data_IF_174800498725
#
_entry.id   IF_174800498725
#
_cell.length_a   1.000
_cell.length_b   1.000
_cell.length_c   1.000
_cell.angle_alpha   90.00
_cell.angle_beta   90.00
_cell.angle_gamma   90.00
#
_symmetry.space_group_name_H-M   'P 1'
#
loop_
_entity.id
_entity.type
_entity.pdbx_description
1 polymer ?
#
# COMPACT_ATOMS: atom_id res chain seq x y z
N UNK A 1 29.30 -0.75 -32.64
CA UNK A 1 29.41 -1.97 -32.15
C UNK A 1 28.97 -1.99 -30.72
N UNK A 2 27.86 -2.21 -30.37
CA UNK A 2 27.31 -1.98 -28.72
C UNK A 2 28.72 -2.60 -28.00
N UNK A 3 28.73 -1.71 -27.00
CA UNK A 3 29.70 -2.79 -25.41
C UNK A 3 29.08 -4.59 -25.67
N UNK A 4 28.15 -4.36 -25.37
CA UNK A 4 27.25 -6.03 -25.09
C UNK A 4 27.20 -6.72 -26.40
N UNK A 5 27.25 -6.25 -27.43
CA UNK A 5 26.84 -7.00 -28.84
C UNK A 5 28.75 -7.46 -29.24
N UNK A 6 29.76 -7.04 -28.31
CA UNK A 6 30.98 -7.31 -28.63
C UNK A 6 31.08 -8.34 -27.44
N UNK A 7 30.99 -7.95 -26.28
CA UNK A 7 31.43 -8.52 -25.28
C UNK A 7 30.81 -10.38 -25.32
N UNK A 8 29.48 -10.21 -26.06
CA UNK A 8 28.71 -11.15 -26.36
C UNK A 8 28.91 -12.61 -27.50
N UNK A 9 29.36 -11.71 -28.27
CA UNK A 9 30.02 -12.43 -29.86
C UNK A 9 30.17 -13.71 -30.05
N UNK A 10 31.28 -14.35 -28.65
CA UNK A 10 31.80 -15.73 -28.46
C UNK A 10 30.58 -16.57 -27.99
N UNK A 11 29.29 -16.37 -27.23
CA UNK A 11 28.06 -16.57 -26.95
C UNK A 11 26.73 -16.91 -27.36
N UNK A 12 27.10 -16.40 -28.59
CA UNK A 12 25.65 -16.11 -29.37
C UNK A 12 24.84 -17.27 -29.51
N UNK A 13 25.79 -18.55 -29.64
CA UNK A 13 24.73 -19.86 -30.06
C UNK A 13 24.58 -20.53 -28.84
N UNK A 14 24.72 -20.18 -27.45
CA UNK A 14 25.03 -20.43 -26.11
C UNK A 14 23.04 -20.10 -25.57
N UNK A 15 22.89 -20.90 -24.79
CA UNK A 15 21.80 -20.95 -23.59
C UNK A 15 22.13 -20.54 -22.62
N UNK A 16 22.10 -20.02 -21.40
CA UNK A 16 22.02 -19.83 -20.19
C UNK A 16 20.88 -20.03 -19.30
N UNK A 17 21.04 -20.69 -18.40
CA UNK A 17 19.60 -21.25 -16.98
C UNK A 17 20.11 -19.94 -16.16
N UNK A 18 19.04 -19.23 -15.50
CA UNK A 18 18.89 -18.68 -14.69
C UNK A 18 18.38 -18.36 -13.58
N UNK A 19 18.58 -17.77 -12.49
CA UNK A 19 17.54 -17.89 -11.55
C UNK A 19 17.73 -16.19 -10.82
N UNK A 20 16.03 -16.28 -9.98
CA UNK A 20 16.07 -15.01 -9.92
C UNK A 20 15.76 -15.25 -8.03
N UNK A 21 16.36 -15.46 -7.13
CA UNK A 21 16.70 -15.22 -5.90
C UNK A 21 16.23 -14.46 -4.54
N UNK A 22 14.97 -14.08 -3.61
CA UNK A 22 14.94 -13.31 -2.70
C UNK A 22 16.22 -13.30 -1.78
N UNK A 23 16.69 -12.02 -1.46
CA UNK A 23 17.67 -12.06 -0.60
C UNK A 23 17.33 -11.82 0.90
N UNK A 24 16.17 -11.35 0.99
CA UNK A 24 15.45 -11.00 2.33
C UNK A 24 14.57 -11.49 2.44
N UNK A 25 13.49 -11.53 4.07
CA UNK A 25 12.65 -11.96 4.41
C UNK A 25 11.31 -11.44 3.76
N UNK A 26 10.04 -11.33 2.85
CA UNK A 26 9.62 -10.41 2.53
C UNK A 26 7.83 -11.48 1.79
N UNK A 27 7.62 -11.04 1.27
CA UNK A 27 5.86 -10.56 -0.28
C UNK A 27 6.68 -10.80 -0.95
N UNK A 28 6.09 -11.51 -2.30
CA UNK A 28 6.49 -10.98 -3.67
C UNK A 28 5.55 -10.56 -4.11
N UNK A 29 5.55 -9.37 -4.98
CA UNK A 29 4.66 -8.15 -5.66
C UNK A 29 5.53 -7.81 -6.73
N UNK A 30 4.40 -7.64 -7.68
CA UNK A 30 4.70 -7.66 -8.90
C UNK A 30 4.40 -8.25 -10.20
N UNK A 31 4.20 -9.43 -9.80
CA UNK A 31 4.54 -10.75 -10.83
C UNK A 31 3.57 -11.14 -12.21
N UNK A 32 2.79 -9.93 -12.24
CA UNK A 32 1.83 -9.63 -13.69
C UNK A 32 2.79 -9.23 -14.35
N UNK A 33 3.41 -8.04 -14.21
CA UNK A 33 4.69 -6.60 -14.28
C UNK A 33 5.80 -7.57 -15.03
N UNK A 34 5.99 -8.53 -14.22
CA UNK A 34 6.94 -9.06 -14.07
C UNK A 34 6.95 -10.38 -15.31
N UNK A 35 5.71 -10.84 -15.18
CA UNK A 35 5.25 -11.77 -16.50
C UNK A 35 5.23 -11.21 -17.88
N UNK A 36 4.87 -10.32 -18.13
CA UNK A 36 4.69 -8.90 -19.00
C UNK A 36 6.10 -8.88 -19.60
N UNK A 37 7.20 -8.04 -18.65
CA UNK A 37 8.55 -8.09 -19.47
C UNK A 37 9.20 -9.29 -19.62
N UNK A 38 9.07 -10.89 -19.17
CA UNK A 38 9.43 -11.89 -19.75
C UNK A 38 9.13 -12.22 -21.08
N UNK A 39 7.80 -11.97 -21.49
CA UNK A 39 7.14 -12.18 -22.42
C UNK A 39 7.99 -11.15 -23.73
N UNK A 40 8.05 -10.18 -23.53
CA UNK A 40 8.81 -8.67 -24.46
C UNK A 40 10.19 -9.39 -24.71
N UNK A 41 10.69 -9.83 -23.56
CA UNK A 41 12.21 -10.02 -23.61
C UNK A 41 12.33 -11.44 -24.67
N UNK A 42 11.08 -12.20 -24.75
CA UNK A 42 10.82 -13.31 -24.85
C UNK A 42 12.24 -14.74 -24.66
N UNK A 43 12.09 -14.71 -23.32
CA UNK A 43 12.66 -15.36 -22.10
C UNK A 43 11.97 -16.71 -22.20
N UNK A 44 12.72 -17.63 -22.45
CA UNK A 44 12.37 -19.24 -21.73
C UNK A 44 11.83 -19.21 -20.01
N UNK A 45 10.47 -18.91 -19.64
CA UNK A 45 9.85 -19.75 -18.39
C UNK A 45 10.12 -21.30 -18.22
N UNK A 46 10.78 -21.36 -17.06
CA UNK A 46 10.48 -22.90 -16.62
C UNK A 46 9.30 -22.94 -15.23
N UNK A 47 9.71 -21.58 -14.57
CA UNK A 47 8.50 -21.63 -13.56
C UNK A 47 8.65 -19.86 -12.99
N UNK A 48 7.39 -19.64 -12.20
CA UNK A 48 7.06 -18.05 -11.53
C UNK A 48 6.76 -17.92 -10.81
N UNK A 49 7.32 -17.21 -9.74
CA UNK A 49 6.25 -17.17 -8.10
C UNK A 49 5.02 -16.54 -8.52
N UNK A 50 3.90 -17.24 -7.54
CA UNK A 50 3.21 -16.08 -7.76
C UNK A 50 2.48 -14.79 -7.27
N UNK A 51 1.42 -14.22 -7.26
CA UNK A 51 1.50 -13.11 -6.41
C UNK A 51 1.53 -13.37 -4.87
N UNK A 52 1.66 -12.56 -4.38
CA UNK A 52 1.82 -12.90 -2.59
C UNK A 52 2.83 -13.90 -2.16
N UNK A 53 3.71 -14.41 -2.53
CA UNK A 53 4.30 -15.64 -2.50
C UNK A 53 5.16 -15.31 -1.30
N UNK A 54 5.71 -16.16 -0.27
CA UNK A 54 5.94 -15.76 0.86
C UNK A 54 7.86 -16.05 0.72
N UNK A 55 8.49 -15.00 1.24
CA UNK A 55 10.09 -14.85 0.88
C UNK A 55 10.31 -15.42 2.23
N UNK A 56 11.50 -16.26 2.02
CA UNK A 56 12.80 -16.16 2.86
C UNK A 56 13.99 -16.02 2.32
N UNK A 57 15.62 -15.49 2.57
CA UNK A 57 16.40 -15.72 1.89
C UNK A 57 16.98 -16.75 0.73
N UNK A 58 17.37 -16.97 0.10
CA UNK A 58 17.51 -17.54 -0.94
C UNK A 58 16.12 -18.32 -1.88
N UNK A 59 15.23 -17.85 -1.50
CA UNK A 59 13.90 -18.55 -2.21
C UNK A 59 13.62 -17.72 -3.44
N UNK A 60 13.90 -19.21 -4.60
CA UNK A 60 13.52 -18.72 -5.94
C UNK A 60 12.55 -18.35 -6.24
N UNK A 61 12.36 -17.22 -7.08
CA UNK A 61 10.64 -16.60 -7.24
C UNK A 61 10.58 -16.71 -9.24
N UNK A 62 11.99 -17.32 -9.96
CA UNK A 62 11.78 -17.68 -10.80
C UNK A 62 13.04 -18.09 -11.75
N UNK A 63 13.08 -19.23 -12.46
CA UNK A 63 13.44 -19.89 -13.05
C UNK A 63 13.68 -19.68 -15.07
N UNK A 64 14.35 -19.82 -15.44
CA UNK A 64 14.17 -20.24 -17.06
C UNK A 64 15.74 -19.84 -17.54
N UNK A 65 15.75 -19.67 -18.94
CA UNK A 65 16.52 -19.44 -19.96
C UNK A 65 16.49 -18.41 -21.06
N UNK A 66 17.80 -17.85 -21.53
CA UNK A 66 17.77 -17.44 -22.58
C UNK A 66 19.59 -17.10 -22.97
N UNK A 67 19.66 -16.41 -24.18
CA UNK A 67 20.79 -15.94 -24.51
C UNK A 67 21.56 -15.07 -23.62
N UNK A 68 22.67 -14.88 -23.83
CA UNK A 68 23.58 -14.01 -22.90
C UNK A 68 22.95 -12.10 -22.86
N UNK A 69 22.49 -11.95 -23.96
CA UNK A 69 21.35 -10.70 -23.92
C UNK A 69 20.66 -10.58 -23.24
N UNK A 70 19.88 -11.45 -23.52
CA UNK A 70 18.41 -11.54 -22.93
C UNK A 70 18.47 -12.13 -21.54
N UNK A 71 19.18 -12.77 -20.72
CA UNK A 71 19.71 -12.59 -19.62
C UNK A 71 20.09 -11.23 -18.61
N UNK A 72 21.17 -10.53 -19.30
CA UNK A 72 21.81 -9.38 -19.01
C UNK A 72 20.40 -8.62 -19.20
N UNK A 73 19.52 -8.11 -19.92
CA UNK A 73 18.17 -7.08 -19.89
C UNK A 73 17.52 -7.68 -18.53
N UNK A 74 17.50 -9.05 -18.69
CA UNK A 74 16.54 -9.38 -17.73
C UNK A 74 16.95 -9.03 -16.11
N UNK A 75 18.00 -9.20 -15.70
CA UNK A 75 18.48 -8.69 -14.31
C UNK A 75 18.64 -7.23 -14.33
N UNK A 76 18.79 -5.52 -15.44
CA UNK A 76 18.42 -4.82 -15.37
C UNK A 76 16.94 -4.81 -15.50
N UNK A 77 15.76 -4.99 -15.88
CA UNK A 77 14.39 -5.03 -16.03
C UNK A 77 13.99 -5.89 -15.18
N UNK A 78 14.24 -7.06 -14.75
CA UNK A 78 13.13 -7.97 -14.05
C UNK A 78 12.83 -7.34 -12.02
N UNK A 79 14.19 -6.96 -11.91
CA UNK A 79 14.83 -6.83 -10.31
C UNK A 79 13.81 -5.33 -9.81
N UNK A 80 13.99 -4.60 -10.65
CA UNK A 80 13.51 -2.97 -10.78
C UNK A 80 12.05 -3.29 -10.48
N UNK A 81 11.52 -3.89 -11.48
CA UNK A 81 9.50 -4.16 -11.22
C UNK A 81 9.58 -5.07 -9.95
N UNK A 82 10.20 -5.61 -9.19
CA UNK A 82 9.62 -6.77 -8.35
C UNK A 82 10.02 -6.29 -6.90
N UNK A 83 11.28 -5.53 -7.43
CA UNK A 83 12.15 -4.62 -5.68
C UNK A 83 11.28 -3.90 -4.75
N UNK A 84 10.95 -2.76 -5.77
CA UNK A 84 9.89 -1.78 -4.71
C UNK A 84 8.60 -2.37 -4.42
N UNK A 85 7.75 -2.97 -5.62
CA UNK A 85 6.60 -3.55 -4.64
C UNK A 85 6.75 -4.35 -3.53
N UNK A 86 7.39 -5.68 -3.93
CA UNK A 86 7.84 -6.34 -2.73
C UNK A 86 8.24 -5.76 -1.19
N UNK A 87 8.84 -4.67 -1.32
CA UNK A 87 8.92 -4.04 -0.01
C UNK A 87 7.90 -3.62 0.65
N UNK A 88 6.71 -2.76 -0.26
CA UNK A 88 5.66 -2.35 0.33
C UNK A 88 4.29 -3.03 0.42
N UNK A 89 4.34 -4.88 -0.16
CA UNK A 89 3.58 -5.60 0.35
C UNK A 89 4.36 -6.17 1.85
N UNK A 90 5.70 -6.27 1.55
CA UNK A 90 6.02 -6.74 2.82
C UNK A 90 5.74 -5.89 3.94
N UNK A 91 5.75 -4.43 3.87
CA UNK A 91 5.41 -3.72 4.91
C UNK A 91 4.35 -3.66 5.24
N UNK A 92 3.53 -3.48 4.27
CA UNK A 92 1.59 -3.82 4.38
C UNK A 92 1.53 -4.88 5.10
N UNK A 93 1.71 -6.04 4.66
CA UNK A 93 1.84 -7.86 5.74
C UNK A 93 1.95 -7.32 7.27
N UNK A 94 3.71 -6.52 8.05
CA UNK A 94 3.72 -6.56 9.06
C UNK A 94 2.69 -5.54 9.56
N UNK A 95 2.31 -4.46 9.14
CA UNK A 95 0.91 -3.94 9.88
C UNK A 95 -0.14 -4.03 9.64
N UNK A 96 -0.68 -5.36 9.15
CA UNK A 96 -1.76 -6.17 9.08
C UNK A 96 -1.36 -6.83 10.17
N UNK A 97 -0.02 -7.79 10.40
CA UNK A 97 -0.17 -8.95 11.66
C UNK A 97 -0.09 -7.62 12.99
N UNK A 98 0.98 -6.80 12.88
CA UNK A 98 0.89 -5.79 13.89
C UNK A 98 -1.03 -5.41 14.71
N UNK A 99 -1.89 -5.21 13.77
CA UNK A 99 -3.32 -5.17 14.17
C UNK A 99 -3.87 -6.37 14.72
N UNK A 100 -3.26 -7.47 14.81
CA UNK A 100 -3.84 -8.50 15.25
C UNK A 100 -5.14 -9.03 15.24
N UNK A 101 -5.80 -8.12 13.99
CA UNK A 101 -7.19 -8.25 13.13
C UNK A 101 -8.09 -7.33 14.00
N UNK A 102 -7.37 -6.66 14.72
CA UNK A 102 -8.39 -5.71 15.89
C UNK A 102 -8.92 -4.15 14.93
N UNK A 103 -8.26 -4.25 14.28
CA UNK A 103 -8.21 -2.75 13.54
C UNK A 103 -8.35 -2.79 12.26
N UNK A 104 -9.08 -2.40 11.56
CA UNK A 104 -8.39 -2.20 9.76
C UNK A 104 -7.31 -1.36 9.53
N UNK A 105 -6.38 -2.12 8.38
CA UNK A 105 -5.39 -1.70 8.00
C UNK A 105 -5.50 -0.73 6.88
N UNK A 106 -5.26 0.05 6.38
CA UNK A 106 -5.63 1.03 4.78
C UNK A 106 -4.62 1.51 4.50
N UNK A 107 -3.69 1.98 3.29
CA UNK A 107 -3.08 2.89 3.17
C UNK A 107 -3.39 3.97 1.54
N UNK A 108 -3.58 4.82 2.25
CA UNK A 108 -4.20 5.93 0.93
C UNK A 108 -3.29 6.43 0.19
N UNK A 109 -1.52 6.83 0.47
CA UNK A 109 -0.34 7.41 0.46
C UNK A 109 0.14 6.76 -1.12
N UNK A 110 -0.54 5.77 -2.31
CA UNK A 110 -0.36 5.45 -2.74
C UNK A 110 -0.35 6.92 -4.11
N UNK A 111 -1.51 7.77 -3.87
CA UNK A 111 -1.73 8.76 -4.34
C UNK A 111 -0.79 9.90 -4.50
N UNK A 112 0.20 10.01 -3.38
CA UNK A 112 1.58 10.84 -3.00
C UNK A 112 2.63 10.34 -4.26
N UNK A 113 2.55 8.80 -5.02
CA UNK A 113 3.69 8.74 -5.51
C UNK A 113 3.62 9.15 -7.44
N UNK A 114 4.28 8.96 -7.84
CA UNK A 114 4.05 9.43 -9.52
C UNK A 114 2.77 8.60 -9.90
N UNK A 115 2.76 9.07 -11.59
CA UNK A 115 1.25 8.25 -11.54
C UNK A 115 1.40 6.85 -12.51
N UNK A 116 2.69 6.41 -13.17
CA UNK A 116 3.33 5.62 -13.80
C UNK A 116 3.48 4.10 -12.53
N UNK A 117 3.77 4.53 -11.28
CA UNK A 117 3.87 3.18 -10.37
C UNK A 117 2.45 3.09 -9.44
N UNK A 118 1.22 3.52 -9.77
CA UNK A 118 0.37 3.59 -8.68
C UNK A 118 -0.04 2.63 -9.10
N UNK A 119 -0.43 1.90 -10.07
CA UNK A 119 -0.80 0.79 -10.43
C UNK A 119 -0.09 -0.54 -9.46
N UNK A 120 1.17 -0.57 -9.43
CA UNK A 120 1.81 -1.37 -8.93
C UNK A 120 1.85 -1.77 -7.31
N UNK A 121 1.99 -0.14 -6.94
CA UNK A 121 2.19 -0.20 -5.78
C UNK A 121 0.84 -0.45 -4.95
N UNK A 122 -0.33 0.15 -5.58
CA UNK A 122 -1.96 -0.42 -5.07
C UNK A 122 -2.04 -2.09 -4.91
N UNK A 123 -1.70 -2.50 -6.06
CA UNK A 123 -1.45 -4.20 -5.86
C UNK A 123 -0.54 -4.71 -4.84
N UNK A 124 0.88 -4.28 -4.72
CA UNK A 124 1.85 -4.48 -3.16
C UNK A 124 1.21 -4.24 -2.06
N UNK A 125 0.57 -2.65 -2.08
CA UNK A 125 -0.76 -2.79 -0.69
C UNK A 125 -1.87 -4.04 -0.15
N UNK A 126 -2.36 -4.06 -1.67
CA UNK A 126 -3.41 -5.31 -1.77
C UNK A 126 -2.79 -6.62 -1.02
N UNK A 127 -1.59 -6.71 -1.76
CA UNK A 127 -0.94 -8.29 -2.34
C UNK A 127 -0.45 -8.78 -0.16
N UNK A 128 -0.03 -7.20 0.30
CA UNK A 128 0.36 -7.18 1.72
C UNK A 128 -1.28 -7.36 2.75
N UNK A 129 -2.20 -7.38 2.47
CA UNK A 129 -3.41 -7.21 2.86
C UNK A 129 -4.21 -6.23 3.57
N UNK A 130 -3.70 -4.86 3.38
CA UNK A 130 -3.84 -3.97 3.66
C UNK A 130 -4.97 -3.27 2.23
N UNK A 131 -5.65 -2.36 3.08
CA UNK A 131 -6.69 -1.81 2.04
C UNK A 131 -6.11 -0.58 1.72
N UNK A 132 -6.97 -0.29 0.07
CA UNK A 132 -6.11 0.67 -1.00
C UNK A 132 -7.23 1.98 -0.31
N UNK A 133 -8.20 1.69 0.07
CA UNK A 133 -9.48 2.70 0.26
C UNK A 133 -10.07 2.42 1.71
N UNK A 134 -10.87 3.55 2.36
CA UNK A 134 -11.12 3.86 4.02
C UNK A 134 -12.01 2.60 4.71
N UNK A 135 -12.90 2.90 3.11
CA UNK A 135 -14.23 1.58 3.04
C UNK A 135 -14.01 0.74 1.69
N UNK A 136 -14.57 -0.32 1.39
CA UNK A 136 -14.93 -0.67 -0.16
C UNK A 136 -15.95 -0.20 -0.56
N UNK A 137 -17.47 0.22 0.29
CA UNK A 137 -18.76 0.96 0.05
C UNK A 137 -18.39 1.68 -0.78
N UNK A 138 -19.46 2.36 -1.52
CA UNK A 138 -19.34 3.78 -2.23
C UNK A 138 -19.38 4.81 -1.44
N UNK A 139 -18.29 5.47 -1.51
CA UNK A 139 -18.16 6.66 -0.73
C UNK A 139 -17.61 8.20 -0.92
N UNK A 140 -17.74 9.25 -0.58
CA UNK A 140 -17.63 10.57 -0.96
C UNK A 140 -16.21 10.69 0.33
N UNK A 141 -15.00 11.26 -0.13
CA UNK A 141 -13.98 11.75 0.56
C UNK A 141 -13.38 13.13 0.69
N UNK A 142 -13.85 13.90 2.33
CA UNK A 142 -14.00 15.02 2.53
C UNK A 142 -12.65 15.30 2.63
N UNK A 143 -11.49 15.95 2.33
CA UNK A 143 -10.38 16.26 3.31
C UNK A 143 -10.17 17.66 3.75
N UNK A 144 -9.20 17.83 4.32
CA UNK A 144 -9.21 19.33 5.35
C UNK A 144 -9.69 20.20 4.23
N UNK A 145 -9.10 20.08 2.24
CA UNK A 145 -9.34 21.05 1.72
C UNK A 145 -10.73 21.66 1.83
N UNK A 146 -11.15 20.59 1.37
CA UNK A 146 -12.68 20.40 1.15
C UNK A 146 -13.93 21.24 2.26
N UNK A 147 -13.13 20.95 3.38
CA UNK A 147 -13.78 21.33 4.94
C UNK A 147 -13.30 23.16 5.05
N UNK A 148 -12.27 23.06 4.87
CA UNK A 148 -11.46 24.75 4.69
C UNK A 148 -12.37 25.57 3.16
N UNK A 149 -12.86 25.06 2.05
CA UNK A 149 -13.67 25.77 1.08
C UNK A 149 -14.98 25.97 1.34
N UNK A 150 -15.38 24.68 2.62
CA UNK A 150 -16.48 25.02 2.61
C UNK A 150 -16.91 25.49 3.88
N UNK A 151 -15.81 26.22 4.31
CA UNK A 151 -15.57 27.30 5.77
C UNK A 151 -16.21 26.38 7.11
N UNK A 152 -15.86 25.11 7.15
CA UNK A 152 -16.41 24.22 8.37
C UNK A 152 -16.76 23.07 7.95
N UNK A 153 -17.00 21.85 9.09
CA UNK A 153 -17.09 20.29 8.62
C UNK A 153 -18.91 20.29 8.50
N UNK A 154 -19.65 21.31 8.67
CA UNK A 154 -20.75 20.60 8.51
C UNK A 154 -21.44 21.11 7.24
N UNK A 155 -21.07 22.02 6.84
CA UNK A 155 -21.46 22.60 5.29
C UNK A 155 -20.98 21.65 4.42
N UNK A 156 -19.43 21.24 4.81
CA UNK A 156 -18.78 20.43 3.53
C UNK A 156 -19.71 19.10 3.79
N UNK A 157 -19.78 19.03 5.26
CA UNK A 157 -20.61 16.77 4.78
C UNK A 157 -22.04 17.31 4.41
N UNK A 158 -22.67 18.08 5.03
CA UNK A 158 -24.00 18.23 4.21
C UNK A 158 -24.26 18.01 2.86
N UNK A 159 -23.30 19.26 2.19
CA UNK A 159 -23.47 19.13 0.69
C UNK A 159 -22.89 17.74 0.00
N UNK A 160 -21.99 17.02 0.90
CA UNK A 160 -21.52 15.48 -0.10
C UNK A 160 -22.95 15.05 -0.02
N UNK A 161 -23.89 14.87 1.27
CA UNK A 161 -24.93 14.39 1.57
C UNK A 161 -26.37 14.43 0.81
N UNK A 162 -26.34 15.49 0.13
CA UNK A 162 -27.31 15.94 -0.62
C UNK A 162 -26.94 15.67 -1.92
N UNK A 163 -25.62 15.08 -2.33
CA UNK A 163 -25.23 14.85 -3.65
C UNK A 163 -26.05 13.29 -3.87
N UNK A 164 -25.02 12.61 -3.23
CA UNK A 164 -25.79 11.07 -2.60
C UNK A 164 -25.83 10.40 -1.93
N UNK A 165 -27.24 10.54 -1.15
CA UNK A 165 -27.25 9.84 -0.02
C UNK A 165 -27.06 8.48 0.38
N UNK A 166 -26.65 7.67 -0.84
CA UNK A 166 -26.74 6.63 -0.59
C UNK A 166 -25.43 6.12 -0.27
N UNK A 167 -24.64 6.80 -0.72
CA UNK A 167 -23.12 7.14 -0.13
C UNK A 167 -22.73 7.33 0.90
N UNK A 168 -21.34 6.59 1.69
CA UNK A 168 -21.11 7.11 2.96
C UNK A 168 -20.12 8.02 2.89
N UNK A 169 -20.45 9.16 3.29
CA UNK A 169 -19.34 10.30 4.00
C UNK A 169 -18.24 10.00 4.84
N UNK A 170 -17.00 10.27 4.67
CA UNK A 170 -15.73 10.11 4.95
C UNK A 170 -15.19 11.72 5.15
N UNK A 171 -15.38 12.09 6.34
CA UNK A 171 -14.41 13.55 6.43
C UNK A 171 -13.31 13.47 7.21
N UNK A 172 -12.10 14.31 6.73
CA UNK A 172 -10.71 14.38 7.61
C UNK A 172 -11.25 15.34 8.55
N UNK A 173 -11.04 15.31 10.16
CA UNK A 173 -10.86 16.02 10.75
C UNK A 173 -9.58 16.43 11.44
N UNK A 174 -9.13 17.46 11.86
CA UNK A 174 -8.04 18.54 11.96
C UNK A 174 -7.89 18.98 13.25
N UNK A 175 -8.81 19.28 13.35
CA UNK A 175 -9.12 20.78 15.02
C UNK A 175 -8.36 22.12 14.62
N UNK A 176 -8.67 22.45 13.54
CA UNK A 176 -7.75 23.58 12.33
C UNK A 176 -8.50 24.56 12.26
N UNK A 177 -10.08 23.96 12.41
CA UNK A 177 -10.94 24.87 12.30
C UNK A 177 -11.86 24.99 13.37
N UNK A 178 -12.08 24.40 14.35
CA UNK A 178 -12.77 24.28 15.64
C UNK A 178 -12.09 23.33 16.46
N UNK A 179 -11.97 23.30 18.21
CA UNK A 179 -11.82 21.79 18.67
C UNK A 179 -12.61 20.53 18.09
N UNK A 180 -11.46 19.71 18.26
CA UNK A 180 -11.95 18.14 17.44
C UNK A 180 -13.35 17.81 17.86
N UNK A 181 -13.88 18.21 19.50
CA UNK A 181 -14.79 17.67 19.56
C UNK A 181 -16.04 18.23 18.99
N UNK A 182 -16.13 19.88 18.74
CA UNK A 182 -16.82 20.40 17.84
C UNK A 182 -17.13 20.23 16.30
N UNK A 183 -15.70 19.66 15.79
CA UNK A 183 -15.54 19.11 14.13
C UNK A 183 -15.74 17.84 14.58
N UNK A 184 -16.06 16.81 15.44
CA UNK A 184 -17.44 15.48 15.60
C UNK A 184 -18.57 16.04 15.31
N UNK A 185 -18.93 16.80 16.34
CA UNK A 185 -20.05 17.37 16.69
C UNK A 185 -21.31 17.36 15.08
N UNK A 186 -20.42 18.58 14.55
CA UNK A 186 -20.72 18.63 13.17
C UNK A 186 -20.63 17.83 12.49
N UNK A 187 -20.05 16.68 12.02
CA UNK A 187 -19.57 15.70 11.21
C UNK A 187 -20.74 14.59 11.28
N UNK A 188 -21.06 14.15 12.27
CA UNK A 188 -22.07 13.14 12.93
C UNK A 188 -23.37 13.86 12.78
N UNK A 189 -23.93 15.26 13.14
CA UNK A 189 -24.88 15.89 13.15
C UNK A 189 -25.14 16.43 11.71
N UNK A 190 -24.36 16.11 10.84
CA UNK A 190 -24.42 16.49 9.30
C UNK A 190 -24.51 15.23 8.72
N UNK A 191 -24.27 14.13 8.92
CA UNK A 191 -24.53 12.93 8.39
C UNK A 191 -23.31 12.38 7.91
N UNK A 192 -21.91 12.49 8.28
CA UNK A 192 -20.69 11.67 7.99
C UNK A 192 -20.92 9.98 8.53
N UNK A 193 -20.15 9.04 8.09
CA UNK A 193 -20.04 7.81 8.52
C UNK A 193 -19.11 7.33 8.80
N UNK A 194 -18.08 8.06 8.45
CA UNK A 194 -16.57 7.94 8.63
C UNK A 194 -15.85 9.13 9.42
N UNK A 195 -15.33 9.46 10.34
CA UNK A 195 -14.60 10.40 11.13
C UNK A 195 -13.03 9.91 10.92
N UNK A 196 -12.07 10.55 9.99
CA UNK A 196 -10.83 10.72 9.96
C UNK A 196 -10.03 11.44 10.97
N UNK A 197 -9.59 11.06 12.20
CA UNK A 197 -8.69 11.95 12.70
C UNK A 197 -7.08 11.96 12.32
N UNK A 198 -6.96 13.16 11.65
CA UNK A 198 -6.20 12.92 11.03
C UNK A 198 -4.94 13.70 11.76
N UNK A 199 -4.84 13.93 12.60
CA UNK A 199 -3.82 15.04 13.23
C UNK A 199 -2.38 14.55 14.34
N UNK A 200 -2.36 12.72 14.04
CA UNK A 200 -0.94 12.26 14.44
C UNK A 200 -1.11 12.20 15.95
N UNK A 201 -2.55 12.68 16.66
CA UNK A 201 -2.44 12.65 18.12
C UNK A 201 -3.29 11.74 18.47
N UNK A 202 -3.12 10.44 19.01
CA UNK A 202 -3.71 9.24 20.23
C UNK A 202 -5.19 10.22 21.08
N UNK A 203 -4.83 11.33 21.39
CA UNK A 203 -5.36 12.42 22.68
C UNK A 203 -6.36 12.39 22.00
N UNK A 204 -6.45 12.94 20.38
CA UNK A 204 -7.66 13.74 19.72
C UNK A 204 -8.50 12.77 19.70
N UNK A 205 -8.16 11.43 18.89
CA UNK A 205 -8.71 10.28 18.90
C UNK A 205 -9.61 9.42 19.67
N UNK A 206 -8.98 9.50 21.23
CA UNK A 206 -9.50 9.56 22.18
C UNK A 206 -10.52 10.44 22.83
N UNK A 207 -10.71 11.62 22.74
CA UNK A 207 -11.21 12.47 23.11
C UNK A 207 -12.24 12.44 22.12
N UNK A 208 -12.73 12.05 20.60
CA UNK A 208 -13.50 11.98 19.43
C UNK A 208 -14.59 10.96 19.75
N UNK A 209 -13.92 9.44 20.03
CA UNK A 209 -14.36 8.23 20.34
C UNK A 209 -15.44 8.27 21.82
N UNK A 210 -15.04 9.56 22.83
CA UNK A 210 -15.57 9.48 23.72
C UNK A 210 -16.93 10.64 23.79
N UNK A 211 -16.69 11.26 22.81
CA UNK A 211 -17.92 12.41 22.33
C UNK A 211 -19.06 11.43 22.14
N UNK A 212 -18.37 10.67 20.89
CA UNK A 212 -18.96 9.96 20.51
C UNK A 212 -19.98 8.73 21.38
N UNK A 213 -19.18 8.46 22.22
CA UNK A 213 -20.07 7.30 23.45
C UNK A 213 -20.87 8.00 24.62
N UNK A 214 -20.50 9.00 24.49
CA UNK A 214 -21.86 9.98 25.66
C UNK A 214 -22.56 10.56 24.93
N UNK A 215 -22.68 10.67 23.59
CA UNK A 215 -24.11 10.79 22.42
C UNK A 215 -24.79 9.77 22.23
N UNK A 216 -24.09 8.60 22.46
CA UNK A 216 -25.02 7.26 21.66
C UNK A 216 -24.64 7.41 20.19
N UNK A 217 -23.29 7.76 19.65
CA UNK A 217 -22.95 7.54 18.52
C UNK A 217 -22.09 6.73 18.32
N UNK A 218 -21.34 6.12 19.06
CA UNK A 218 -20.04 4.87 18.86
C UNK A 218 -20.47 4.06 18.02
N UNK A 219 -21.56 3.36 17.95
CA UNK A 219 -22.39 2.38 16.84
C UNK A 219 -23.05 2.82 15.34
N UNK A 220 -23.00 4.14 15.58
CA UNK A 220 -23.30 5.00 14.24
C UNK A 220 -22.39 5.30 13.22
N UNK A 221 -21.37 5.76 13.49
CA UNK A 221 -20.16 6.17 12.73
C UNK A 221 -18.59 5.42 12.94
N UNK A 222 -17.98 5.38 12.37
CA UNK A 222 -16.77 4.27 12.22
C UNK A 222 -15.40 5.49 12.16
N UNK A 223 -14.43 5.54 13.43
CA UNK A 223 -13.23 6.21 13.44
C UNK A 223 -12.23 5.54 12.93
N UNK A 224 -11.83 6.53 12.10
CA UNK A 224 -10.34 5.99 11.19
C UNK A 224 -9.54 7.00 11.54
N UNK A 225 -7.96 6.62 12.24
CA UNK A 225 -6.92 7.66 12.46
C UNK A 225 -5.70 7.34 11.35
N UNK A 226 -5.40 8.84 11.07
CA UNK A 226 -3.43 9.03 10.21
C UNK A 226 -3.17 9.86 11.10
N UNK A 227 -2.27 10.24 10.40
CA UNK A 227 -1.01 11.26 10.57
C UNK A 227 0.22 10.91 11.23
N UNK A 228 0.82 10.31 9.92
CA UNK A 228 2.37 9.79 10.37
C UNK A 228 2.24 8.16 11.45
N UNK A 229 1.43 7.57 11.03
CA UNK A 229 1.36 6.59 12.12
C UNK A 229 2.42 4.97 11.65
N UNK A 230 2.92 4.82 12.58
CA UNK A 230 4.07 3.63 12.57
C UNK A 230 3.41 2.44 13.56
N UNK A 231 4.18 1.29 13.58
CA UNK A 231 3.90 -0.06 14.31
C UNK A 231 4.00 0.67 15.45
N UNK A 232 4.75 1.35 16.70
CA UNK A 232 4.67 1.56 18.26
C UNK A 232 3.19 2.14 18.37
N UNK A 233 2.33 2.65 17.46
CA UNK A 233 1.03 3.50 17.43
C UNK A 233 -0.12 2.51 18.03
N UNK A 234 -0.33 1.51 17.09
CA UNK A 234 -1.49 0.59 17.08
C UNK A 234 -1.60 0.00 18.84
N UNK A 235 -0.85 -0.02 19.92
CA UNK A 235 -1.66 -0.58 21.00
C UNK A 235 -2.27 0.73 21.51
N UNK A 236 -2.02 2.16 20.89
CA UNK A 236 -2.84 3.09 21.87
C UNK A 236 -3.92 3.21 20.63
N UNK A 237 -3.95 3.64 19.26
CA UNK A 237 -4.69 3.69 18.78
C UNK A 237 -5.86 2.84 18.65
N UNK A 238 -5.58 1.50 18.89
CA UNK A 238 -6.64 0.25 19.07
C UNK A 238 -7.35 0.65 20.97
N UNK A 239 -6.12 0.68 21.37
CA UNK A 239 -7.17 1.31 22.79
C UNK A 239 -7.47 2.72 22.74
N UNK A 240 -7.55 3.60 22.14
CA UNK A 240 -8.16 5.16 21.75
C UNK A 240 -9.82 4.63 21.37
N UNK A 241 -9.79 3.45 20.87
CA UNK A 241 -11.36 2.48 19.98
C UNK A 241 -11.82 3.09 18.26
N UNK A 242 -10.06 3.70 17.56
CA UNK A 242 -10.22 3.12 16.17
C UNK A 242 -10.55 1.89 15.86
N UNK A 243 -11.45 2.10 14.75
CA UNK A 243 -11.79 1.15 13.84
C UNK A 243 -11.04 0.87 12.47
N UNK A 244 -10.20 2.05 12.50
CA UNK A 244 -9.70 1.93 10.74
C UNK A 244 -8.54 3.08 11.22
N UNK A 245 -6.86 2.35 10.53
CA UNK A 245 -6.23 3.26 10.73
C UNK A 245 -5.19 3.19 8.87
N UNK A 246 -4.91 4.40 9.04
CA UNK A 246 -4.60 4.61 7.41
C UNK A 246 -3.00 4.93 8.04
N UNK A 247 -2.08 4.13 7.15
CA UNK A 247 -0.87 3.88 7.36
C UNK A 247 0.05 4.81 5.58
N UNK A 248 -0.18 5.52 5.95
CA UNK A 248 0.60 6.07 4.88
C UNK A 248 1.97 5.80 4.25
N UNK A 249 2.88 6.75 4.98
CA UNK A 249 4.22 6.67 4.04
C UNK A 249 4.73 5.83 4.89
N UNK A 250 4.68 4.76 6.17
CA UNK A 250 5.63 3.74 6.50
C UNK A 250 5.19 2.45 5.95
N UNK A 251 4.29 2.49 4.79
CA UNK A 251 4.34 1.67 3.82
C UNK A 251 4.51 1.65 2.35
N UNK A 252 4.10 2.88 1.92
CA UNK A 252 4.57 3.31 0.53
C UNK A 252 5.80 3.50 0.91
N UNK A 253 6.49 4.04 1.47
CA UNK A 253 8.16 4.39 1.67
C UNK A 253 9.15 3.41 2.07
N UNK A 254 8.48 1.99 1.99
CA UNK A 254 9.14 0.94 2.76
C UNK A 254 10.49 0.59 1.81
N UNK A 255 11.52 0.40 2.09
CA UNK A 255 12.86 -0.30 1.36
C UNK A 255 12.17 -1.04 0.18
N UNK A 256 12.90 -1.19 -0.67
CA UNK A 256 12.53 -2.56 -1.57
C UNK A 256 13.15 -3.59 -1.13
N UNK A 257 12.95 -4.78 -1.33
CA UNK A 257 12.67 -5.89 -1.04
C UNK A 257 14.31 -6.35 -2.38
N UNK A 258 15.33 -6.79 -1.65
CA UNK A 258 16.72 -6.99 -2.61
C UNK A 258 16.36 -8.72 -3.01
N UNK A 259 16.64 -8.75 -4.02
CA UNK A 259 17.00 -9.82 -5.55
C UNK A 259 17.83 -9.59 -5.68
N UNK A 260 18.55 -11.21 -6.79
CA UNK A 260 19.30 -11.14 -7.23
C UNK A 260 19.28 -12.19 -8.60
N UNK A 261 19.77 -11.64 -9.66
CA UNK A 261 19.82 -13.06 -10.44
C UNK A 261 20.92 -13.94 -10.75
N UNK A 262 20.70 -14.73 -10.63
CA UNK A 262 22.43 -15.61 -10.90
C UNK A 262 22.17 -16.90 -12.13
N UNK A 263 23.48 -16.30 -13.22
CA UNK A 263 23.33 -17.89 -13.77
C UNK A 263 24.24 -19.11 -13.39
N UNK A 264 22.89 -20.17 -13.89
CA UNK A 264 23.12 -21.48 -13.14
C UNK A 264 24.65 -21.83 -13.62
N UNK A 265 25.49 -22.51 -12.97
CA UNK A 265 26.42 -22.78 -13.37
C UNK A 265 26.11 -24.81 -14.36
N UNK A 266 26.33 -25.16 -15.60
CA UNK A 266 26.12 -26.05 -16.05
C UNK A 266 26.62 -27.13 -15.11
N UNK A 267 26.07 -27.97 -14.12
CA UNK A 267 26.98 -29.58 -13.87
C UNK A 267 27.43 -30.56 -15.02
N UNK A 268 28.73 -30.71 -15.25
CA UNK A 268 29.38 -31.45 -16.16
C UNK A 268 29.36 -32.42 -16.13
#
# INVERSE_FOLDING_TARGET
MELREFLFQPLRDKKFSFVITAQEKGIFSGAKRFKEILTELNIKVDWVAEEGFSLQPDTPVFRGSGTAEKVARAEEMLLGVIGKPSGVATAAAEFIKRSGGKIKVVCGAWKKVAPEIRADLRQAIATGGAGMRITEAPFIYLDKNYVRMFNGVGPAVRRAVEFDPERLVAVQLKGETQPIIEEVREAVGSGASILMIDTGNTADLRTAVNVAIENGWRDKVQFAFGGGVTQKDFPEVIAAGADIVDVGRAIIDAPLLDFRLDVEKKEE
#
